data_IF_388643259361
#
_entry.id   IF_388643259361
#
_cell.length_a   1.000
_cell.length_b   1.000
_cell.length_c   1.000
_cell.angle_alpha   90.00
_cell.angle_beta   90.00
_cell.angle_gamma   90.00
#
_symmetry.space_group_name_H-M   'P 1'
#
loop_
_entity.id
_entity.type
_entity.pdbx_description
1 polymer ?
#
# COMPACT_ATOMS: atom_id res chain seq x y z
N UNK A 1 -22.33 8.14 -11.57
CA UNK A 1 -21.51 8.08 -11.13
C UNK A 1 -20.56 8.52 -11.56
N UNK A 2 -19.75 9.26 -10.82
CA UNK A 2 -18.90 10.03 -10.70
C UNK A 2 -17.49 9.39 -11.57
N UNK A 3 -17.25 9.47 -12.57
CA UNK A 3 -15.76 8.99 -13.08
C UNK A 3 -14.71 10.23 -13.43
N UNK A 4 -13.58 9.77 -13.53
CA UNK A 4 -12.72 10.63 -13.96
C UNK A 4 -12.96 10.88 -14.96
N UNK A 5 -12.67 12.42 -15.61
CA UNK A 5 -12.10 12.44 -17.36
C UNK A 5 -11.47 11.89 -17.88
N UNK A 6 -11.14 12.13 -19.32
CA UNK A 6 -9.94 11.52 -20.11
C UNK A 6 -9.01 12.82 -20.16
N UNK A 7 -8.03 12.49 -20.40
CA UNK A 7 -7.02 14.05 -20.51
C UNK A 7 -6.68 13.47 -21.97
N UNK A 8 -7.00 14.41 -23.26
CA UNK A 8 -6.56 13.97 -23.88
C UNK A 8 -5.68 15.48 -24.49
N UNK A 9 -4.38 15.03 -24.95
CA UNK A 9 -3.32 16.35 -25.40
C UNK A 9 -3.30 16.30 -27.14
N UNK A 10 -2.69 17.13 -27.68
CA UNK A 10 -2.24 17.06 -29.30
C UNK A 10 -1.10 16.16 -29.22
N UNK A 11 -1.33 15.05 -30.52
CA UNK A 11 -0.15 14.43 -30.87
C UNK A 11 1.52 15.05 -30.70
N UNK A 12 1.31 16.77 -31.55
CA UNK A 12 2.68 17.12 -31.21
C UNK A 12 2.74 17.71 -29.66
N UNK A 13 2.05 17.23 -28.85
CA UNK A 13 2.41 18.06 -27.69
C UNK A 13 3.44 16.38 -26.78
N UNK A 14 2.10 15.64 -26.89
CA UNK A 14 2.80 13.90 -26.24
C UNK A 14 4.30 13.77 -27.38
N UNK A 15 4.31 13.94 -28.75
CA UNK A 15 5.60 13.62 -28.78
C UNK A 15 6.85 14.42 -28.35
N UNK A 16 6.74 15.53 -27.93
CA UNK A 16 7.74 16.70 -27.57
C UNK A 16 7.66 16.22 -25.99
N UNK A 17 6.92 15.99 -25.25
CA UNK A 17 6.45 15.33 -23.82
C UNK A 17 7.11 13.92 -23.99
N UNK A 18 6.67 12.90 -24.38
CA UNK A 18 7.89 12.10 -24.59
C UNK A 18 9.25 11.94 -24.57
N UNK A 19 9.43 12.90 -25.71
CA UNK A 19 10.95 12.80 -26.11
C UNK A 19 11.95 13.87 -25.25
N UNK A 20 11.27 14.96 -24.28
CA UNK A 20 11.86 15.66 -23.15
C UNK A 20 11.96 14.51 -22.02
N UNK A 21 10.78 13.55 -21.70
CA UNK A 21 10.96 12.92 -20.41
C UNK A 21 12.37 11.70 -20.87
N UNK A 22 12.41 10.87 -22.05
CA UNK A 22 13.46 10.43 -22.45
C UNK A 22 14.84 10.88 -22.48
N UNK A 23 14.88 12.50 -22.80
CA UNK A 23 15.85 12.68 -23.04
C UNK A 23 16.43 13.64 -21.08
N UNK A 24 15.91 13.51 -20.33
CA UNK A 24 16.24 13.69 -19.34
C UNK A 24 16.41 12.60 -18.45
N UNK A 25 16.05 11.51 -18.25
CA UNK A 25 16.09 10.34 -18.08
C UNK A 25 17.61 9.96 -18.06
N UNK A 26 17.95 9.51 -19.68
CA UNK A 26 19.15 9.76 -20.43
C UNK A 26 20.20 10.91 -20.51
N UNK A 27 20.13 11.81 -19.81
CA UNK A 27 21.11 12.83 -19.22
C UNK A 27 21.91 11.74 -17.91
N UNK A 28 21.26 11.24 -17.16
CA UNK A 28 21.71 10.48 -15.85
C UNK A 28 22.52 9.12 -16.26
N UNK A 29 23.27 8.78 -16.18
CA UNK A 29 24.20 7.51 -16.03
C UNK A 29 23.21 6.61 -15.25
N UNK A 30 22.65 6.56 -14.49
CA UNK A 30 21.70 5.91 -13.59
C UNK A 30 19.91 6.53 -13.51
N UNK A 31 19.02 5.52 -13.89
CA UNK A 31 17.92 5.60 -13.12
C UNK A 31 17.50 6.41 -11.92
N UNK A 32 18.80 6.17 -10.58
CA UNK A 32 18.73 6.34 -9.65
C UNK A 32 18.61 7.74 -8.99
N UNK A 33 19.70 8.56 -10.29
CA UNK A 33 20.44 9.45 -9.95
C UNK A 33 18.95 10.52 -10.63
N UNK A 34 18.55 10.61 -12.10
CA UNK A 34 17.33 11.03 -12.42
C UNK A 34 15.88 11.31 -11.78
N UNK A 35 16.03 10.08 -10.86
CA UNK A 35 14.93 9.67 -9.68
C UNK A 35 15.22 10.32 -8.26
N UNK A 36 16.53 10.83 -8.07
CA UNK A 36 17.15 11.53 -7.04
C UNK A 36 17.51 13.01 -6.97
N UNK A 37 17.19 13.55 -8.65
CA UNK A 37 17.05 14.92 -8.94
C UNK A 37 15.81 15.41 -8.75
N UNK A 38 14.76 14.44 -8.66
CA UNK A 38 13.02 15.16 -8.85
C UNK A 38 13.15 15.08 -7.27
N UNK A 39 13.30 14.35 -6.82
CA UNK A 39 13.15 13.65 -5.00
C UNK A 39 13.42 14.92 -4.50
N UNK A 40 14.72 15.51 -4.52
CA UNK A 40 15.46 16.32 -3.97
C UNK A 40 14.85 17.86 -4.11
N UNK A 41 14.49 18.10 -5.37
CA UNK A 41 13.97 19.06 -5.84
C UNK A 41 12.52 19.12 -5.05
N UNK A 42 11.90 18.21 -5.22
CA UNK A 42 10.54 18.42 -4.33
C UNK A 42 10.86 18.54 -2.64
N UNK A 43 11.80 17.74 -2.21
CA UNK A 43 11.59 18.03 -0.51
C UNK A 43 12.66 19.03 0.05
N UNK A 44 13.65 19.76 -1.31
CA UNK A 44 14.14 21.22 -1.04
C UNK A 44 13.07 22.28 -1.08
N UNK A 45 12.09 21.98 -1.93
CA UNK A 45 10.75 22.75 -2.27
C UNK A 45 9.49 23.01 -1.04
N UNK A 46 9.46 21.56 -0.53
CA UNK A 46 8.47 21.12 0.36
C UNK A 46 9.48 20.56 1.55
N UNK A 47 10.21 20.99 2.52
CA UNK A 47 10.61 20.12 3.23
C UNK A 47 9.88 19.28 4.67
N UNK A 48 9.24 19.64 5.12
CA UNK A 48 7.89 19.55 6.05
C UNK A 48 7.23 18.58 5.67
N UNK A 49 7.24 18.03 4.37
CA UNK A 49 6.47 16.74 3.29
C UNK A 49 7.08 15.60 3.97
N UNK A 50 8.43 15.31 4.11
CA UNK A 50 9.51 14.67 4.03
C UNK A 50 8.76 13.44 5.06
N UNK A 51 8.29 13.83 6.06
CA UNK A 51 7.90 13.19 7.38
C UNK A 51 6.78 11.85 6.92
N UNK A 52 5.98 12.55 5.70
CA UNK A 52 4.79 11.68 5.02
C UNK A 52 5.50 10.30 4.21
N UNK A 53 6.47 10.14 4.01
CA UNK A 53 7.25 9.17 3.20
C UNK A 53 7.93 8.25 4.20
N UNK A 54 7.38 7.12 4.14
CA UNK A 54 7.80 5.72 5.28
C UNK A 54 9.20 5.30 4.91
N UNK A 55 9.30 5.02 3.46
CA UNK A 55 10.40 4.00 2.87
C UNK A 55 11.51 4.95 2.47
N UNK A 56 13.20 3.76 2.12
CA UNK A 56 14.29 5.01 1.70
C UNK A 56 14.11 6.09 0.50
N UNK A 57 14.53 7.06 0.56
CA UNK A 57 14.91 8.25 -0.39
C UNK A 57 14.96 7.31 -1.81
N UNK A 58 16.13 6.33 -2.04
CA UNK A 58 16.20 5.74 -3.40
C UNK A 58 14.99 4.88 -3.81
N UNK A 59 14.38 4.37 -2.57
CA UNK A 59 12.95 3.79 -3.17
C UNK A 59 12.08 4.26 -3.62
N UNK A 60 11.93 5.09 -2.94
CA UNK A 60 10.37 6.30 -3.19
C UNK A 60 11.11 7.18 -4.29
N UNK A 61 12.25 7.87 -4.76
CA UNK A 61 12.28 8.38 -5.75
C UNK A 61 12.35 7.50 -7.10
N UNK A 62 13.11 6.38 -7.34
CA UNK A 62 12.21 5.13 -7.65
C UNK A 62 11.15 5.10 -8.56
N UNK A 63 10.31 4.75 -7.64
CA UNK A 63 8.57 4.82 -7.14
C UNK A 63 8.06 5.57 -7.91
N UNK A 64 8.51 7.35 -8.44
CA UNK A 64 8.16 8.31 -8.85
C UNK A 64 8.48 8.14 -10.25
N UNK A 65 9.87 8.34 -10.18
CA UNK A 65 10.55 8.56 -11.55
C UNK A 65 9.45 7.05 -12.76
N UNK A 66 9.46 6.35 -11.67
CA UNK A 66 8.36 4.65 -12.45
C UNK A 66 6.99 5.37 -13.06
N UNK A 67 6.34 5.71 -11.66
CA UNK A 67 5.14 6.20 -11.64
C UNK A 67 4.82 7.47 -12.97
N UNK A 68 5.72 8.88 -13.10
CA UNK A 68 5.67 9.63 -13.89
C UNK A 68 5.97 8.78 -15.31
N UNK A 69 7.11 8.31 -15.21
CA UNK A 69 7.70 7.71 -16.71
C UNK A 69 6.21 6.74 -17.73
N UNK A 70 5.52 6.03 -16.35
CA UNK A 70 4.45 5.42 -16.83
C UNK A 70 2.69 6.51 -17.57
N UNK A 71 2.71 7.25 -17.15
CA UNK A 71 1.75 8.71 -17.26
C UNK A 71 2.13 9.08 -18.77
N UNK A 72 3.77 9.17 -18.61
CA UNK A 72 4.02 10.38 -20.24
C UNK A 72 4.06 9.59 -21.29
N UNK A 73 4.34 8.00 -20.83
CA UNK A 73 4.52 7.02 -22.12
C UNK A 73 2.49 6.89 -22.27
N UNK A 74 1.88 6.61 -21.80
CA UNK A 74 0.58 6.73 -21.73
C UNK A 74 -0.26 7.59 -22.35
N UNK A 75 0.35 8.67 -22.31
CA UNK A 75 -0.19 9.93 -22.54
C UNK A 75 -0.54 10.32 -24.08
N UNK A 76 -0.38 9.16 -24.80
CA UNK A 76 -0.82 8.82 -26.59
C UNK A 76 -2.37 8.37 -26.28
N UNK A 77 -2.75 7.67 -25.24
CA UNK A 77 -3.96 7.21 -25.39
C UNK A 77 -4.08 7.71 -24.03
N UNK A 78 -5.53 8.46 -24.19
CA UNK A 78 -6.31 9.12 -22.71
C UNK A 78 -6.91 8.14 -22.23
N UNK A 79 -7.76 6.89 -22.54
CA UNK A 79 -7.96 6.11 -21.81
C UNK A 79 -7.09 5.10 -20.55
N UNK A 80 -5.93 4.92 -21.41
CA UNK A 80 -4.95 4.18 -20.89
C UNK A 80 -3.85 4.83 -20.19
N UNK A 81 -3.50 6.41 -20.02
CA UNK A 81 -3.46 7.25 -19.12
C UNK A 81 -4.37 7.59 -17.43
N UNK A 82 -5.63 7.58 -18.01
CA UNK A 82 -6.66 7.54 -16.88
C UNK A 82 -6.69 6.54 -16.31
N UNK A 83 -6.65 5.36 -16.81
CA UNK A 83 -6.75 3.92 -16.00
C UNK A 83 -5.40 3.89 -15.43
N UNK A 84 -4.46 4.35 -15.53
CA UNK A 84 -2.98 4.13 -15.11
C UNK A 84 -2.74 5.01 -13.89
N UNK A 85 -3.49 6.46 -14.35
CA UNK A 85 -3.66 7.32 -13.18
C UNK A 85 -4.28 6.86 -12.07
N UNK A 86 -5.50 6.52 -12.47
CA UNK A 86 -6.71 6.06 -11.17
C UNK A 86 -5.89 4.52 -10.31
N UNK A 87 -5.34 3.79 -11.01
CA UNK A 87 -4.56 2.73 -10.30
C UNK A 87 -3.73 3.35 -9.59
N UNK A 88 -2.43 4.17 -9.48
CA UNK A 88 -2.02 4.74 -8.63
C UNK A 88 -2.73 6.08 -7.85
N UNK A 89 -3.57 6.15 -7.99
CA UNK A 89 -4.52 7.33 -6.92
C UNK A 89 -5.14 6.64 -5.95
N UNK A 90 -5.31 5.31 -6.58
CA UNK A 90 -5.89 4.08 -5.25
C UNK A 90 -4.97 3.85 -4.72
N UNK A 91 -3.75 3.40 -4.63
CA UNK A 91 -2.23 3.42 -3.64
C UNK A 91 -2.11 4.72 -2.75
N UNK A 92 -2.70 5.61 -3.25
CA UNK A 92 -2.54 6.73 -2.40
C UNK A 92 -3.48 7.61 -1.10
N UNK A 93 -4.56 6.16 -1.42
CA UNK A 93 -5.83 7.18 -0.56
C UNK A 93 -5.15 7.33 0.61
N UNK A 94 -4.33 6.95 1.35
CA UNK A 94 -4.14 7.31 3.14
C UNK A 94 -3.26 8.61 3.15
N UNK A 95 -2.61 8.75 1.64
CA UNK A 95 -1.58 10.26 1.77
C UNK A 95 -2.87 11.28 1.64
N UNK A 96 -2.38 12.82 2.32
CA UNK A 96 -2.87 13.82 1.87
C UNK A 96 -2.33 15.18 0.73
N UNK A 97 -2.73 13.70 -0.32
CA UNK A 97 -2.59 15.16 -1.29
C UNK A 97 -3.06 15.80 -1.12
N UNK A 98 -2.63 17.49 -1.71
CA UNK A 98 -3.75 18.72 -1.60
C UNK A 98 -3.21 19.62 -3.09
N UNK A 99 -3.71 20.24 -3.43
CA UNK A 99 -4.03 21.31 -5.03
C UNK A 99 -2.54 21.87 -4.70
N UNK A 100 -2.34 22.62 -3.64
CA UNK A 100 -1.17 22.84 -2.96
C UNK A 100 0.39 22.02 -3.19
N UNK A 101 0.29 20.68 -2.68
CA UNK A 101 1.45 19.96 -2.59
C UNK A 101 1.69 19.57 -3.95
N UNK A 102 0.39 19.42 -4.98
CA UNK A 102 0.81 18.85 -6.06
C UNK A 102 1.08 19.89 -7.18
N UNK A 103 1.01 21.16 -6.93
CA UNK A 103 1.59 22.49 -7.38
C UNK A 103 2.99 22.55 -7.06
N UNK A 104 3.30 22.52 -6.20
CA UNK A 104 4.63 22.07 -5.57
C UNK A 104 5.67 21.54 -6.07
N UNK A 105 4.90 20.14 -6.27
CA UNK A 105 5.68 18.84 -6.59
C UNK A 105 5.81 19.20 -8.01
N UNK A 106 5.09 19.50 -9.04
CA UNK A 106 4.92 20.15 -10.64
C UNK A 106 5.92 20.66 -10.82
N UNK A 107 6.16 22.03 -10.13
CA UNK A 107 7.06 23.59 -10.15
C UNK A 107 8.27 22.52 -10.18
N UNK A 108 8.52 22.02 -8.49
CA UNK A 108 9.62 21.81 -8.49
C UNK A 108 10.57 20.94 -9.63
N UNK A 109 9.47 20.15 -10.47
CA UNK A 109 9.92 19.35 -11.62
C UNK A 109 10.53 19.97 -12.62
N UNK A 110 9.33 21.01 -13.01
CA UNK A 110 9.68 21.76 -13.87
C UNK A 110 11.08 22.22 -13.95
N UNK A 111 11.20 23.00 -12.45
CA UNK A 111 12.54 23.36 -12.53
C UNK A 111 13.62 22.53 -12.68
N UNK A 112 13.73 21.44 -12.40
CA UNK A 112 14.81 20.10 -12.68
C UNK A 112 15.11 19.96 -14.36
N UNK A 113 13.76 19.89 -14.93
CA UNK A 113 13.51 19.77 -16.54
C UNK A 113 14.23 21.34 -17.09
N UNK A 114 14.13 21.92 -16.48
CA UNK A 114 14.79 23.34 -17.14
C UNK A 114 16.31 23.86 -16.50
N UNK A 115 16.59 23.30 -15.92
CA UNK A 115 18.14 22.69 -15.57
C UNK A 115 18.68 21.91 -16.16
N UNK A 116 18.45 20.61 -16.64
CA UNK A 116 19.10 19.36 -16.84
C UNK A 116 18.88 19.65 -18.23
N UNK A 117 17.82 19.91 -19.22
CA UNK A 117 17.46 19.61 -20.52
C UNK A 117 17.58 21.45 -20.87
N UNK A 118 17.49 22.18 -20.54
CA UNK A 118 18.03 23.66 -21.05
C UNK A 118 16.88 23.90 -21.81
N UNK A 119 17.33 24.63 -23.54
CA UNK A 119 16.46 24.71 -24.70
C UNK A 119 15.64 23.44 -25.44
N UNK A 120 16.12 22.40 -24.77
CA UNK A 120 15.59 21.16 -25.39
C UNK A 120 14.05 21.14 -24.55
N UNK A 121 14.06 21.57 -22.97
CA UNK A 121 12.82 21.54 -22.77
C UNK A 121 11.56 22.49 -23.50
N UNK A 122 11.55 22.42 -24.20
CA UNK A 122 10.42 23.77 -25.30
C UNK A 122 9.19 23.17 -24.35
N UNK A 123 8.35 24.69 -25.27
CA UNK A 123 6.93 25.16 -24.53
C UNK A 123 6.06 24.04 -25.01
N UNK A 124 6.02 23.34 -25.84
CA UNK A 124 5.12 21.77 -25.53
C UNK A 124 5.63 20.97 -24.85
N UNK A 125 6.69 20.26 -24.64
CA UNK A 125 6.86 19.63 -23.62
C UNK A 125 6.67 20.09 -21.90
N UNK A 126 6.97 21.04 -21.92
CA UNK A 126 6.18 21.85 -20.68
C UNK A 126 4.77 21.45 -20.67
N UNK A 127 4.33 22.25 -21.26
CA UNK A 127 2.68 22.00 -21.25
C UNK A 127 2.26 20.46 -21.38
N UNK A 128 2.72 19.70 -21.84
CA UNK A 128 2.37 18.46 -21.39
C UNK A 128 2.77 17.33 -20.44
N UNK A 129 3.92 18.39 -19.98
CA UNK A 129 4.36 17.41 -18.75
C UNK A 129 3.83 17.86 -17.61
N UNK A 130 3.05 19.27 -17.62
CA UNK A 130 2.70 20.27 -16.56
C UNK A 130 1.16 19.95 -16.66
N UNK A 131 0.42 19.67 -17.67
CA UNK A 131 -0.84 18.85 -18.04
C UNK A 131 -0.86 17.54 -17.35
N UNK A 132 -0.14 16.32 -17.42
CA UNK A 132 0.04 15.01 -17.10
C UNK A 132 -0.16 14.89 -15.31
N UNK A 133 1.16 15.89 -14.65
CA UNK A 133 1.28 16.04 -13.65
C UNK A 133 0.18 16.72 -12.54
N UNK A 134 -0.86 17.41 -13.53
CA UNK A 134 -1.84 18.43 -13.08
C UNK A 134 -3.03 17.26 -12.72
N UNK A 135 -3.23 16.54 -13.91
CA UNK A 135 -3.82 15.56 -14.18
C UNK A 135 -3.77 14.20 -13.06
N UNK A 136 -2.18 14.03 -12.97
CA UNK A 136 -2.37 13.27 -11.89
C UNK A 136 -2.91 13.15 -10.62
N UNK A 137 -2.17 14.69 -10.41
CA UNK A 137 -2.92 15.03 -8.81
C UNK A 137 -4.26 15.46 -9.09
N UNK A 138 -4.65 15.72 -9.57
CA UNK A 138 -5.89 15.81 -9.46
C UNK A 138 -6.80 14.58 -9.42
N UNK A 139 -6.81 13.72 -9.77
CA UNK A 139 -7.10 12.72 -9.66
C UNK A 139 -7.11 11.59 -8.47
N UNK A 140 -5.54 11.93 -7.69
CA UNK A 140 -5.77 11.58 -6.50
C UNK A 140 -6.41 12.23 -5.72
N UNK A 141 -6.62 13.45 -5.84
CA UNK A 141 -7.47 14.43 -4.82
C UNK A 141 -9.27 13.59 -4.92
N UNK A 142 -9.10 13.27 -6.22
CA UNK A 142 -10.57 12.86 -6.66
C UNK A 142 -10.74 11.38 -5.83
N UNK A 143 -9.78 10.86 -6.16
CA UNK A 143 -9.84 9.43 -5.70
C UNK A 143 -9.80 9.45 -4.52
N UNK A 144 -9.44 9.69 -3.50
CA UNK A 144 -9.23 9.97 -1.72
C UNK A 144 -10.94 10.51 -1.54
N UNK A 145 -11.45 11.47 -2.19
CA UNK A 145 -12.93 12.26 -1.86
C UNK A 145 -13.64 11.52 -1.92
N UNK A 146 -14.03 10.71 -3.53
CA UNK A 146 -14.91 9.77 -3.57
C UNK A 146 -14.88 8.18 -2.70
N UNK A 147 -13.66 7.54 -2.82
CA UNK A 147 -13.93 6.33 -2.55
C UNK A 147 -12.65 5.93 -1.15
N UNK A 148 -12.11 6.99 -0.26
CA UNK A 148 -11.42 6.98 1.03
C UNK A 148 -12.66 5.93 2.02
N UNK A 149 -13.19 6.76 1.89
CA UNK A 149 -14.15 6.51 2.84
C UNK A 149 -14.98 5.25 2.68
N UNK A 150 -15.35 4.60 1.84
CA UNK A 150 -16.00 3.49 1.23
C UNK A 150 -15.14 2.67 1.42
N UNK A 151 -13.67 2.70 1.48
CA UNK A 151 -12.99 1.35 1.22
C UNK A 151 -12.83 1.16 2.61
N UNK A 152 -12.55 2.31 3.59
CA UNK A 152 -11.98 2.07 4.89
C UNK A 152 -13.54 1.55 5.46
N UNK A 153 -14.74 1.78 4.85
CA UNK A 153 -15.83 1.37 5.56
C UNK A 153 -16.05 -0.30 5.13
N UNK A 154 -15.47 -0.71 4.31
CA UNK A 154 -15.66 -2.51 3.69
C UNK A 154 -14.70 -2.92 4.33
N UNK A 155 -12.79 -2.42 4.81
CA UNK A 155 -12.10 -2.77 5.47
C UNK A 155 -12.73 -3.13 7.29
N UNK A 156 -13.48 -1.73 7.70
CA UNK A 156 -13.92 -2.37 8.66
C UNK A 156 -14.63 -3.49 9.04
N UNK A 157 -15.82 -3.41 7.80
CA UNK A 157 -16.60 -4.68 7.91
C UNK A 157 -15.87 -5.86 7.38
N UNK A 158 -15.06 -6.12 6.95
CA UNK A 158 -14.30 -7.57 6.96
C UNK A 158 -13.45 -7.74 7.88
N UNK A 159 -12.78 -6.74 8.60
CA UNK A 159 -12.17 -7.04 9.73
C UNK A 159 -12.83 -7.96 11.10
N UNK A 160 -14.03 -7.28 10.96
CA UNK A 160 -15.25 -7.61 12.32
C UNK A 160 -15.79 -8.91 11.72
N UNK A 161 -15.89 -9.49 10.30
CA UNK A 161 -16.57 -10.58 9.71
C UNK A 161 -15.46 -11.67 10.10
N UNK A 162 -13.83 -10.96 9.75
CA UNK A 162 -12.79 -12.36 9.91
C UNK A 162 -12.89 -12.15 11.74
N UNK A 163 -12.92 -11.75 12.28
CA UNK A 163 -12.75 -11.86 13.91
C UNK A 163 -13.67 -12.62 14.48
N UNK A 164 -14.89 -12.54 13.80
CA UNK A 164 -16.01 -13.23 14.58
C UNK A 164 -15.81 -14.63 13.63
N UNK A 165 -15.64 -15.19 12.35
CA UNK A 165 -14.98 -16.68 12.28
C UNK A 165 -14.02 -16.66 13.52
N UNK A 166 -13.42 -16.09 13.50
CA UNK A 166 -12.15 -16.79 14.75
C UNK A 166 -12.68 -17.09 15.69
N UNK A 167 -13.59 -16.62 16.43
CA UNK A 167 -14.35 -16.47 17.62
C UNK A 167 -15.57 -17.69 17.76
N UNK A 168 -16.15 -18.22 16.19
CA UNK A 168 -16.85 -18.98 16.01
C UNK A 168 -15.81 -20.56 16.07
N UNK A 169 -14.52 -20.57 15.65
CA UNK A 169 -13.68 -21.66 15.41
C UNK A 169 -13.12 -22.14 16.86
N UNK A 170 -12.97 -20.77 17.98
CA UNK A 170 -12.35 -20.83 19.23
C UNK A 170 -13.60 -22.27 20.33
N UNK A 171 -14.82 -22.02 19.56
CA UNK A 171 -16.38 -21.75 20.31
C UNK A 171 -15.93 -23.41 19.57
N UNK A 172 -16.17 -23.79 18.67
CA UNK A 172 -15.97 -25.26 18.50
C UNK A 172 -15.02 -26.10 18.93
N UNK A 173 -13.60 -25.49 18.91
CA UNK A 173 -12.51 -26.27 20.00
C UNK A 173 -12.89 -26.36 21.28
N UNK A 174 -13.74 -25.57 22.16
CA UNK A 174 -13.79 -25.58 23.69
C UNK A 174 -15.19 -26.61 23.65
N UNK A 175 -15.72 -26.86 22.65
CA UNK A 175 -16.74 -27.94 22.82
C UNK A 175 -16.36 -29.30 22.34
N UNK A 176 -15.59 -29.37 21.56
CA UNK A 176 -15.16 -30.87 21.39
C UNK A 176 -14.11 -31.41 22.72
N UNK A 177 -13.50 -30.49 23.30
CA UNK A 177 -12.92 -30.67 24.40
C UNK A 177 -13.63 -31.20 25.95
N UNK A 178 -14.93 -30.28 25.80
CA UNK A 178 -15.51 -30.74 26.95
C UNK A 178 -16.26 -32.13 26.60
N UNK A 179 -16.72 -32.60 25.74
CA UNK A 179 -16.66 -33.80 25.29
C UNK A 179 -16.18 -35.11 25.57
N UNK A 180 -14.59 -34.66 25.32
CA UNK A 180 -13.81 -35.39 25.09
C UNK A 180 -13.11 -35.93 27.23
N UNK A 181 -13.39 -34.55 27.87
CA UNK A 181 -12.68 -34.73 28.75
C UNK A 181 -14.57 -35.75 29.97
N UNK A 182 -15.14 -35.64 29.36
CA UNK A 182 -17.05 -35.98 30.08
C UNK A 182 -16.69 -37.70 29.73
N UNK A 183 -16.16 -38.40 28.35
CA UNK A 183 -16.09 -39.44 27.99
C UNK A 183 -14.91 -39.84 28.71
N UNK A 184 -13.51 -39.36 29.21
CA UNK A 184 -12.57 -39.75 29.98
C UNK A 184 -13.38 -40.19 31.77
N UNK A 185 -14.13 -38.95 32.20
CA UNK A 185 -14.57 -39.26 33.18
C UNK A 185 -15.71 -40.33 33.72
N UNK A 186 -16.29 -40.79 32.55
CA UNK A 186 -16.92 -41.74 32.55
C UNK A 186 -16.36 -42.92 32.58
N UNK A 187 -15.26 -43.47 32.08
CA UNK A 187 -14.19 -44.08 31.63
C UNK A 187 -13.78 -44.82 33.11
N UNK A 188 -13.55 -43.65 33.87
CA UNK A 188 -12.84 -43.66 34.60
C UNK A 188 -13.73 -43.99 35.66
N UNK A 189 -14.73 -43.50 36.01
CA UNK A 189 -16.12 -44.25 36.60
C UNK A 189 -16.19 -45.50 36.86
N UNK A 190 -16.36 -46.21 35.50
CA UNK A 190 -16.70 -47.73 34.80
C UNK A 190 -15.42 -48.24 35.44
N UNK A 191 -14.28 -47.94 35.61
CA UNK A 191 -12.54 -48.80 36.23
C UNK A 191 -12.84 -48.49 37.96
N UNK A 192 -13.64 -48.18 38.61
CA UNK A 192 -13.66 -47.96 40.07
C UNK A 192 -14.70 -48.95 40.50
N UNK A 193 -15.96 -49.56 39.42
CA UNK A 193 -16.70 -50.24 40.15
C UNK A 193 -16.62 -51.48 39.85
N UNK A 194 -15.64 -52.09 39.09
CA UNK A 194 -15.26 -53.56 38.51
C UNK A 194 -14.38 -54.23 39.63
N UNK A 195 -13.70 -53.70 40.64
CA UNK A 195 -12.56 -54.55 42.06
C UNK A 195 -12.93 -54.18 43.16
N UNK A 196 -14.07 -54.98 43.83
CA UNK A 196 -14.45 -55.38 45.38
C UNK A 196 -13.87 -56.78 45.47
N UNK A 197 -12.95 -56.81 45.23
CA UNK A 197 -11.57 -58.19 45.72
C UNK A 197 -10.14 -58.37 45.92
N UNK A 198 -9.71 -57.54 47.17
CA UNK A 198 -8.57 -57.46 47.38
C UNK A 198 -8.49 -56.98 49.20
N UNK A 199 -9.13 -57.34 49.50
CA UNK A 199 -8.87 -56.95 51.44
C UNK A 199 -8.17 -58.52 51.98
N UNK A 200 -7.44 -58.08 52.81
CA UNK A 200 -6.82 -59.13 53.56
C UNK A 200 -5.54 -59.68 53.39
N UNK A 201 -4.80 -59.40 53.86
CA UNK A 201 -3.89 -59.80 54.91
C UNK A 201 -2.65 -59.41 54.51
N UNK A 202 -1.79 -58.57 55.63
CA UNK A 202 -0.83 -59.49 57.05
C UNK A 202 0.29 -58.50 57.00
N UNK A 203 0.45 -57.60 58.20
CA UNK A 203 0.77 -58.25 59.44
C UNK A 203 2.33 -57.82 59.89
N UNK A 204 2.77 -57.04 60.30
CA UNK A 204 3.88 -57.15 61.10
C UNK A 204 5.37 -56.74 61.28
N UNK A 205 5.86 -55.52 61.75
CA UNK A 205 7.20 -55.64 62.42
C UNK A 205 8.11 -55.50 61.51
N UNK A 206 9.04 -54.31 61.71
CA UNK A 206 9.72 -53.86 63.21
C UNK A 206 10.39 -52.87 63.20
N UNK A 207 10.90 -51.67 63.83
CA UNK A 207 11.78 -51.46 64.42
C UNK A 207 13.14 -51.40 63.85
N UNK A 208 13.28 -49.84 63.87
CA UNK A 208 15.07 -49.76 64.60
C UNK A 208 15.98 -49.45 63.83
N UNK A 209 16.46 -48.37 63.91
CA UNK A 209 17.97 -47.57 64.29
C UNK A 209 19.16 -47.52 63.23
N UNK A 210 19.85 -46.88 62.21
CA UNK A 210 20.67 -45.80 62.99
C UNK A 210 20.26 -44.28 62.88
#
# INVERSE_FOLDING_TARGET
>A
DKSLDDLELPPKVVKSTVRAWDSFVGVFERKESAADAIYGAFFDAAPNLQGMFRAPRATMGLRILTGITSFVHAAHDATLLRRQVEAVAFNHLDLDVTAPRVEIFREATMEVFDLELGALFGTRARMGLSSIMTYAGGAYIFCRKEYAGRIRLLLRSWNTAAKKGDDVDQIEDLDSKSDEEEEEEEVAQERVEVDPTKSQEGGKNSQLKA
#
